data_IF_954176207382
#
_entry.id   IF_954176207382
#
_cell.length_a   1.000
_cell.length_b   1.000
_cell.length_c   1.000
_cell.angle_alpha   90.00
_cell.angle_beta   90.00
_cell.angle_gamma   90.00
#
_symmetry.space_group_name_H-M   'P 1'
#
loop_
_entity.id
_entity.type
_entity.pdbx_description
1 polymer ?
#
# COMPACT_ATOMS: atom_id res chain seq x y z
N UNK A 1 -44.93 64.70 -26.60
CA UNK A 1 -43.87 64.11 -28.22
C UNK A 1 -42.70 64.42 -27.44
N UNK A 2 -41.40 63.40 -28.58
CA UNK A 2 -40.28 63.15 -28.47
C UNK A 2 -39.39 62.13 -27.99
N UNK A 3 -39.60 61.08 -28.86
CA UNK A 3 -38.87 59.49 -28.36
C UNK A 3 -37.11 60.20 -28.31
N UNK A 4 -36.39 59.77 -27.23
CA UNK A 4 -35.31 59.03 -27.01
C UNK A 4 -34.48 57.63 -27.06
N UNK A 5 -33.67 56.97 -27.75
CA UNK A 5 -33.81 56.13 -27.98
C UNK A 5 -32.56 55.10 -26.90
N UNK A 6 -32.80 53.90 -27.39
CA UNK A 6 -31.45 52.98 -27.35
C UNK A 6 -30.35 53.44 -25.85
N UNK A 7 -30.00 51.92 -25.40
CA UNK A 7 -28.95 50.97 -25.56
C UNK A 7 -29.48 49.66 -24.40
N UNK A 8 -29.94 48.93 -25.09
CA UNK A 8 -30.22 47.36 -24.61
C UNK A 8 -28.55 46.67 -24.28
N UNK A 9 -28.22 46.45 -22.85
CA UNK A 9 -27.22 46.43 -23.05
C UNK A 9 -26.89 44.61 -23.11
N UNK A 10 -26.28 44.57 -24.74
CA UNK A 10 -25.83 42.82 -24.35
C UNK A 10 -25.17 42.33 -23.42
N UNK A 11 -25.47 41.71 -22.66
CA UNK A 11 -24.85 41.04 -21.64
C UNK A 11 -24.40 39.64 -22.33
N UNK A 12 -23.31 39.64 -22.97
CA UNK A 12 -22.13 38.27 -23.44
C UNK A 12 -22.16 37.51 -22.72
N UNK A 13 -22.88 36.50 -21.57
CA UNK A 13 -22.65 35.42 -21.20
C UNK A 13 -21.13 34.51 -21.58
N UNK A 14 -20.18 35.22 -21.39
CA UNK A 14 -18.69 34.42 -21.46
C UNK A 14 -18.71 33.94 -20.46
N UNK A 15 -19.16 32.06 -21.24
CA UNK A 15 -18.45 31.17 -20.26
C UNK A 15 -17.29 30.50 -19.60
N UNK A 16 -16.77 31.47 -18.71
CA UNK A 16 -15.31 30.95 -18.09
C UNK A 16 -15.39 29.33 -18.27
N UNK A 17 -14.75 28.66 -19.43
CA UNK A 17 -14.13 27.63 -19.22
C UNK A 17 -13.35 27.34 -18.05
N UNK A 18 -13.20 27.11 -16.82
CA UNK A 18 -12.16 27.34 -15.98
C UNK A 18 -11.41 25.84 -15.99
N UNK A 19 -9.96 26.09 -16.64
CA UNK A 19 -9.15 24.87 -16.66
C UNK A 19 -9.30 24.19 -15.72
N UNK A 20 -9.08 22.72 -16.03
CA UNK A 20 -9.28 21.83 -14.68
C UNK A 20 -7.47 22.23 -14.02
N UNK A 21 -7.28 22.20 -12.67
CA UNK A 21 -6.44 22.58 -11.62
C UNK A 21 -5.44 21.58 -12.13
N UNK A 22 -4.35 21.74 -11.96
CA UNK A 22 -2.94 20.94 -12.11
C UNK A 22 -3.02 19.92 -11.03
N UNK A 23 -3.35 18.42 -11.78
CA UNK A 23 -3.32 17.53 -10.42
C UNK A 23 -2.06 17.66 -9.91
N UNK A 24 -2.43 17.57 -8.30
CA UNK A 24 -1.94 17.31 -7.07
C UNK A 24 -0.41 16.40 -7.72
N UNK A 25 0.52 16.76 -7.57
CA UNK A 25 1.97 15.93 -7.20
C UNK A 25 1.64 14.55 -6.80
N UNK A 26 1.92 13.56 -7.13
CA UNK A 26 1.88 11.87 -6.61
C UNK A 26 2.70 12.06 -5.53
N UNK A 27 3.82 12.36 -5.20
CA UNK A 27 4.71 12.80 -3.88
C UNK A 27 3.62 13.61 -3.00
N UNK A 28 2.80 14.66 -3.07
CA UNK A 28 1.70 15.05 -2.17
C UNK A 28 0.82 13.75 -1.29
N UNK A 29 0.43 13.08 -2.53
CA UNK A 29 -0.66 11.42 -1.98
C UNK A 29 0.02 10.07 -1.39
N UNK A 30 1.53 10.49 -2.27
CA UNK A 30 1.97 9.12 -1.18
C UNK A 30 3.30 9.96 -1.08
N UNK A 31 3.98 10.48 -0.37
CA UNK A 31 5.69 11.05 -0.12
C UNK A 31 6.60 10.00 -0.22
N UNK A 32 6.88 8.59 0.03
CA UNK A 32 7.57 7.79 -0.30
C UNK A 32 7.14 6.47 -1.07
N UNK A 33 7.07 6.98 -2.67
CA UNK A 33 6.63 5.83 -3.67
C UNK A 33 7.45 4.86 -3.72
N UNK A 34 7.47 3.66 -2.74
CA UNK A 34 8.20 2.47 -2.92
C UNK A 34 8.54 1.55 -4.35
N UNK A 35 9.75 1.66 -4.73
CA UNK A 35 10.41 1.78 -6.74
C UNK A 35 10.67 0.04 -5.93
N UNK A 36 10.45 -0.91 -4.59
CA UNK A 36 10.32 -1.96 -4.84
C UNK A 36 9.99 -3.14 -5.65
N UNK A 37 10.49 -4.07 -6.15
CA UNK A 37 9.96 -5.43 -7.29
C UNK A 37 10.50 -6.62 -6.53
N UNK A 38 9.50 -7.49 -6.23
CA UNK A 38 10.03 -8.72 -5.69
C UNK A 38 10.49 -9.11 -6.54
N UNK A 39 11.83 -9.67 -5.98
CA UNK A 39 12.29 -11.21 -7.04
C UNK A 39 11.47 -12.17 -6.98
N UNK A 40 11.13 -12.97 -8.35
CA UNK A 40 11.08 -14.42 -8.37
C UNK A 40 11.38 -15.19 -7.18
N UNK A 41 10.99 -15.69 -6.29
CA UNK A 41 11.33 -16.79 -5.16
C UNK A 41 10.16 -18.17 -5.05
N UNK A 42 10.55 -18.88 -4.15
CA UNK A 42 10.00 -19.96 -3.98
C UNK A 42 9.12 -19.74 -2.86
N UNK A 43 7.73 -20.02 -2.00
CA UNK A 43 7.06 -19.53 -1.17
C UNK A 43 8.25 -19.96 0.42
N UNK A 44 8.33 -19.68 0.87
CA UNK A 44 8.85 -20.13 2.69
C UNK A 44 7.92 -20.18 3.67
N UNK A 45 8.03 -21.09 4.46
CA UNK A 45 7.07 -21.33 5.74
C UNK A 45 8.31 -21.36 6.70
N UNK A 46 8.25 -20.12 7.42
CA UNK A 46 9.10 -20.29 8.68
C UNK A 46 8.26 -21.16 10.11
N UNK A 47 8.66 -22.12 10.66
CA UNK A 47 7.65 -22.76 11.49
C UNK A 47 7.81 -22.83 12.91
N UNK A 48 7.06 -22.61 13.68
CA UNK A 48 7.66 -22.53 15.01
C UNK A 48 8.17 -21.92 15.87
N UNK A 49 8.24 -20.72 15.31
CA UNK A 49 9.13 -19.76 15.90
C UNK A 49 8.64 -19.13 17.17
N UNK A 50 9.00 -18.29 17.71
CA UNK A 50 8.49 -17.19 18.35
C UNK A 50 8.31 -15.44 17.51
N UNK A 51 7.13 -15.63 17.56
CA UNK A 51 7.25 -14.14 16.30
C UNK A 51 6.56 -12.77 17.07
N UNK A 52 7.60 -11.53 17.07
CA UNK A 52 6.82 -10.57 16.90
C UNK A 52 6.21 -9.54 15.62
N UNK A 53 5.19 -9.77 15.78
CA UNK A 53 4.46 -8.65 14.99
C UNK A 53 4.47 -7.02 14.35
N UNK A 54 5.34 -6.53 15.34
CA UNK A 54 5.75 -4.92 15.59
C UNK A 54 4.26 -4.31 15.86
N UNK A 55 3.37 -5.44 16.27
CA UNK A 55 2.49 -4.14 17.10
C UNK A 55 2.31 -4.27 18.72
N UNK A 56 3.42 -4.86 18.95
CA UNK A 56 3.77 -5.32 20.47
C UNK A 56 3.50 -6.40 21.06
N UNK A 57 2.88 -7.43 19.86
CA UNK A 57 1.93 -8.75 20.62
C UNK A 57 3.21 -9.72 19.95
N UNK A 58 3.17 -10.81 21.04
CA UNK A 58 4.18 -11.86 20.32
C UNK A 58 3.00 -13.18 20.46
N UNK A 59 3.56 -14.27 19.73
CA UNK A 59 3.30 -15.20 19.49
C UNK A 59 4.27 -16.16 19.98
N UNK A 60 3.61 -16.99 20.05
CA UNK A 60 4.79 -18.16 20.37
C UNK A 60 4.21 -19.60 19.65
N UNK A 61 5.24 -20.71 19.54
CA UNK A 61 5.19 -21.22 18.49
C UNK A 61 4.10 -21.38 17.04
N UNK A 62 4.64 -19.89 16.37
CA UNK A 62 3.86 -19.19 15.30
C UNK A 62 4.81 -19.88 14.10
N UNK A 63 3.91 -20.06 13.36
CA UNK A 63 4.20 -19.95 11.56
C UNK A 63 4.05 -18.82 11.12
N UNK A 64 4.79 -18.47 10.15
CA UNK A 64 5.23 -17.50 9.08
C UNK A 64 5.25 -17.74 8.06
N UNK A 65 4.04 -17.82 6.92
CA UNK A 65 3.97 -17.62 5.40
C UNK A 65 4.51 -16.49 4.59
N UNK A 66 5.57 -16.57 3.60
CA UNK A 66 5.87 -16.05 2.61
C UNK A 66 6.28 -16.32 1.72
N UNK A 67 5.00 -15.39 0.42
CA UNK A 67 5.15 -15.43 -1.05
C UNK A 67 4.55 -14.23 -1.87
N UNK A 68 5.35 -14.47 -3.21
CA UNK A 68 5.82 -12.96 -3.97
C UNK A 68 6.16 -11.89 -3.47
N UNK A 69 6.87 -11.95 -2.44
CA UNK A 69 7.72 -11.25 -1.72
C UNK A 69 6.80 -10.44 -0.26
N UNK A 70 5.74 -11.15 0.04
CA UNK A 70 4.83 -10.52 0.91
C UNK A 70 4.60 -12.04 2.00
N UNK A 71 4.35 -11.70 3.59
CA UNK A 71 4.13 -12.31 4.32
C UNK A 71 2.51 -12.58 4.51
N UNK A 72 2.25 -13.55 3.55
CA UNK A 72 0.78 -13.88 3.42
C UNK A 72 -0.24 -14.20 4.35
N UNK A 73 0.46 -15.34 5.64
CA UNK A 73 -0.37 -15.31 6.63
C UNK A 73 0.47 -15.66 7.81
N UNK A 74 0.28 -15.51 8.94
CA UNK A 74 1.24 -15.69 10.24
C UNK A 74 -0.36 -16.22 11.21
N UNK A 75 0.19 -17.47 11.80
CA UNK A 75 -0.87 -18.06 12.61
C UNK A 75 -0.16 -19.34 12.81
N UNK A 76 -0.85 -20.45 13.71
CA UNK A 76 -0.26 -21.61 13.62
C UNK A 76 -0.80 -22.77 12.49
N UNK A 77 0.35 -23.78 12.54
CA UNK A 77 0.00 -25.23 11.81
C UNK A 77 -0.39 -24.90 10.31
N UNK A 78 0.02 -23.68 9.88
CA UNK A 78 -0.10 -22.98 8.48
C UNK A 78 0.24 -23.82 7.21
N UNK A 79 -0.96 -24.09 6.18
CA UNK A 79 -0.38 -24.69 5.40
C UNK A 79 0.51 -23.88 4.00
N UNK A 80 1.52 -24.73 3.61
CA UNK A 80 2.58 -24.14 2.71
C UNK A 80 2.36 -24.73 1.45
N UNK A 81 2.68 -24.05 0.13
CA UNK A 81 2.46 -24.72 -1.43
C UNK A 81 3.77 -26.09 -0.77
N UNK A 82 3.19 -27.31 -1.98
CA UNK A 82 4.25 -28.10 -1.92
C UNK A 82 5.89 -27.42 -2.35
N UNK A 83 5.93 -27.11 -3.35
CA UNK A 83 7.04 -26.33 -3.10
C UNK A 83 8.21 -25.19 -2.21
N UNK A 84 7.18 -24.94 -1.11
CA UNK A 84 7.93 -24.27 -0.15
C UNK A 84 9.10 -24.46 0.51
N UNK A 85 9.69 -23.91 0.62
CA UNK A 85 11.13 -23.79 1.43
C UNK A 85 10.80 -23.60 3.08
N UNK A 86 10.71 -25.03 3.65
CA UNK A 86 10.45 -24.97 4.97
C UNK A 86 11.70 -24.93 5.42
N UNK A 87 11.48 -23.91 6.98
CA UNK A 87 12.47 -23.18 8.31
C UNK A 87 12.16 -23.67 9.46
N UNK A 88 12.70 -24.32 10.50
CA UNK A 88 12.18 -24.23 11.25
C UNK A 88 12.93 -23.06 12.36
N UNK A 89 11.69 -23.01 12.78
CA UNK A 89 11.89 -21.54 13.99
C UNK A 89 12.29 -21.41 15.33
N UNK A 90 11.67 -23.23 16.18
CA UNK A 90 11.96 -23.41 17.30
C UNK A 90 13.05 -23.07 18.47
N UNK A 91 13.04 -22.57 18.83
CA UNK A 91 14.15 -21.47 19.82
C UNK A 91 14.15 -20.03 19.19
N UNK A 92 14.24 -20.18 17.90
CA UNK A 92 14.29 -18.78 17.44
C UNK A 92 13.08 -18.06 17.27
N UNK A 93 13.45 -16.31 16.81
CA UNK A 93 12.74 -15.30 16.71
C UNK A 93 12.12 -14.94 15.24
N UNK A 94 11.37 -14.32 14.87
CA UNK A 94 11.01 -13.78 13.83
C UNK A 94 10.69 -12.50 14.31
N UNK A 95 10.96 -11.55 14.01
CA UNK A 95 10.67 -10.03 13.95
C UNK A 95 10.60 -9.35 12.64
N UNK A 96 9.92 -8.38 12.46
CA UNK A 96 9.72 -6.98 11.36
C UNK A 96 11.81 -7.20 10.91
N UNK A 97 11.55 -6.87 9.86
CA UNK A 97 13.07 -5.84 9.46
C UNK A 97 13.58 -4.42 10.37
N UNK A 98 14.24 -4.29 10.85
CA UNK A 98 14.64 -3.01 11.27
C UNK A 98 15.55 -2.44 10.20
N UNK A 99 14.71 -1.35 10.05
CA UNK A 99 14.81 -0.10 9.59
C UNK A 99 15.61 1.14 10.21
N UNK A 100 16.95 1.75 9.32
CA UNK A 100 17.75 2.78 10.36
C UNK A 100 16.93 3.73 9.22
#
# INVERSE_FOLDING_TARGET
MRHRLLAGLGLALACAHSAPAPAASRFVQDPYPSTYRPVPSAPVLISHATVLDGTGRRLEDADVLLADGRVVAVGSALQAPADAVRVGGRGKWVTPGIID
#
